data_IF_494901227673
#
_entry.id   IF_494901227673
#
_cell.length_a   1.000
_cell.length_b   1.000
_cell.length_c   1.000
_cell.angle_alpha   90.00
_cell.angle_beta   90.00
_cell.angle_gamma   90.00
#
_symmetry.space_group_name_H-M   'P 1'
#
loop_
_entity.id
_entity.type
_entity.pdbx_description
1 polymer ?
#
# COMPACT_ATOMS: atom_id res chain seq x y z
N UNK A 1 19.40 3.87 -15.46
CA UNK A 1 19.95 2.92 -16.19
C UNK A 1 19.77 1.55 -15.92
N UNK A 2 19.94 0.74 -16.34
CA UNK A 2 20.09 -0.69 -15.54
C UNK A 2 21.32 -1.78 -15.90
N UNK A 3 22.47 -1.10 -17.35
CA UNK A 3 23.62 -1.06 -17.42
C UNK A 3 24.65 -1.82 -16.12
N UNK A 4 24.50 -0.94 -14.78
CA UNK A 4 24.67 -1.59 -13.76
C UNK A 4 24.74 -2.78 -13.14
N UNK A 5 23.53 -3.31 -13.66
CA UNK A 5 23.25 -4.62 -12.79
C UNK A 5 23.13 -5.69 -13.73
N UNK A 6 24.54 -5.73 -14.85
CA UNK A 6 24.95 -6.59 -16.00
C UNK A 6 23.48 -7.11 -16.56
N UNK A 7 22.53 -6.97 -17.02
CA UNK A 7 21.57 -7.10 -18.03
C UNK A 7 21.94 -7.04 -19.42
N UNK A 8 21.56 -7.97 -20.18
CA UNK A 8 21.96 -8.01 -21.33
C UNK A 8 20.61 -7.12 -22.13
N UNK A 9 21.02 -5.90 -22.96
CA UNK A 9 20.18 -5.58 -23.78
C UNK A 9 19.65 -6.55 -24.67
N UNK A 10 18.02 -6.29 -25.09
CA UNK A 10 17.91 -7.77 -26.03
C UNK A 10 17.11 -6.84 -27.10
N UNK A 11 17.11 -5.22 -26.87
CA UNK A 11 16.76 -4.46 -27.76
C UNK A 11 14.82 -4.36 -28.07
N UNK A 12 14.36 -3.64 -28.93
CA UNK A 12 12.89 -3.18 -28.84
C UNK A 12 12.78 -4.90 -29.87
N UNK A 13 11.03 -5.34 -30.10
CA UNK A 13 10.60 -5.94 -31.09
C UNK A 13 9.43 -5.78 -31.52
N UNK A 14 9.95 -5.74 -32.69
CA UNK A 14 7.97 -4.97 -33.53
C UNK A 14 7.24 -6.53 -33.42
N UNK A 15 6.25 -6.62 -33.19
CA UNK A 15 5.02 -7.29 -33.23
C UNK A 15 3.62 -6.72 -33.27
N UNK A 16 3.17 -7.29 -33.94
CA UNK A 16 1.33 -6.90 -34.19
C UNK A 16 0.64 -8.35 -34.03
N UNK A 17 1.06 -9.60 -33.39
CA UNK A 17 0.00 -10.06 -33.03
C UNK A 17 -0.30 -10.09 -32.08
N UNK A 18 0.47 -9.28 -30.14
CA UNK A 18 0.20 -9.52 -29.16
C UNK A 18 -0.67 -8.55 -28.89
N UNK A 19 -2.35 -9.41 -28.40
CA UNK A 19 -3.60 -8.75 -27.95
C UNK A 19 -3.76 -7.63 -27.51
N UNK A 20 -2.62 -7.29 -26.42
CA UNK A 20 -2.78 -6.04 -25.70
C UNK A 20 -2.28 -4.82 -26.43
N UNK A 21 -1.30 -5.18 -27.07
CA UNK A 21 -0.67 -3.94 -28.00
C UNK A 21 -1.35 -3.74 -29.23
N UNK A 22 -2.50 -4.87 -30.23
CA UNK A 22 -3.37 -4.53 -31.13
C UNK A 22 -4.28 -4.00 -30.79
N UNK A 23 -4.88 -4.46 -29.44
CA UNK A 23 -6.52 -4.16 -28.75
C UNK A 23 -6.83 -2.41 -28.44
N UNK A 24 -4.98 -1.80 -27.74
CA UNK A 24 -5.38 -0.56 -27.24
C UNK A 24 -5.03 0.55 -28.17
N UNK A 25 -5.63 1.62 -27.92
CA UNK A 25 -6.21 2.59 -29.16
C UNK A 25 -4.84 3.98 -28.38
N UNK A 26 -4.47 4.07 -27.55
CA UNK A 26 -3.09 4.92 -27.19
C UNK A 26 -1.79 3.90 -27.46
N UNK A 27 -0.46 4.65 -27.85
CA UNK A 27 0.49 3.95 -27.66
C UNK A 27 0.66 2.97 -26.81
N UNK A 28 1.32 1.81 -27.26
CA UNK A 28 1.94 1.20 -26.43
C UNK A 28 2.85 0.12 -26.53
N UNK A 29 3.45 -0.25 -25.60
CA UNK A 29 4.71 -1.49 -25.65
C UNK A 29 4.30 -2.51 -24.36
N UNK A 30 5.03 -3.66 -24.22
CA UNK A 30 5.24 -4.59 -23.75
C UNK A 30 6.56 -5.13 -23.21
N UNK A 31 6.96 -4.82 -21.92
CA UNK A 31 8.07 -5.00 -20.99
C UNK A 31 8.42 -6.59 -21.15
N UNK A 32 9.19 -7.48 -21.86
CA UNK A 32 9.65 -8.82 -21.00
C UNK A 32 10.99 -8.12 -20.15
N UNK A 33 11.01 -8.24 -18.61
CA UNK A 33 11.61 -7.45 -18.12
C UNK A 33 13.20 -8.71 -17.76
N UNK A 34 12.70 -10.13 -17.27
CA UNK A 34 13.58 -10.74 -17.19
C UNK A 34 13.31 -12.03 -17.51
N UNK A 35 14.14 -13.13 -17.50
CA UNK A 35 13.86 -14.61 -17.47
C UNK A 35 13.52 -15.54 -16.55
N UNK A 36 12.37 -16.12 -15.56
CA UNK A 36 11.83 -16.61 -14.64
C UNK A 36 12.48 -18.10 -14.54
N UNK A 37 12.83 -18.27 -15.92
CA UNK A 37 13.88 -20.03 -15.98
C UNK A 37 14.78 -19.59 -15.57
N UNK A 38 15.60 -18.69 -15.62
CA UNK A 38 17.08 -18.41 -15.22
C UNK A 38 16.98 -17.93 -13.97
N UNK A 39 18.34 -18.94 -13.10
CA UNK A 39 18.21 -18.73 -11.40
C UNK A 39 18.99 -17.45 -11.55
N UNK A 40 19.62 -17.33 -12.57
CA UNK A 40 20.39 -15.73 -12.24
C UNK A 40 19.33 -14.18 -12.41
N UNK A 41 18.76 -14.47 -12.90
CA UNK A 41 17.47 -13.62 -13.50
C UNK A 41 16.31 -13.43 -12.52
N UNK A 42 16.44 -14.74 -12.04
CA UNK A 42 15.19 -14.84 -10.60
C UNK A 42 15.96 -13.91 -9.29
N UNK A 43 16.90 -14.53 -9.22
CA UNK A 43 17.74 -14.21 -8.17
C UNK A 43 18.20 -11.72 -8.23
N UNK A 44 17.67 -11.70 -9.03
CA UNK A 44 17.84 -10.39 -9.70
C UNK A 44 16.34 -9.51 -9.35
N UNK A 45 15.51 -10.64 -9.72
CA UNK A 45 14.11 -9.86 -9.37
C UNK A 45 13.93 -10.12 -8.19
N UNK A 46 14.05 -11.03 -7.15
CA UNK A 46 14.36 -10.72 -5.63
C UNK A 46 14.94 -9.68 -4.96
N UNK A 47 15.98 -9.41 -5.38
CA UNK A 47 16.70 -8.23 -4.89
C UNK A 47 16.07 -7.10 -4.80
N UNK A 48 15.90 -6.47 -3.35
CA UNK A 48 14.98 -4.90 -3.57
C UNK A 48 15.89 -3.84 -4.70
N UNK A 49 17.17 -3.45 -4.23
CA UNK A 49 17.87 -2.62 -4.58
C UNK A 49 17.80 -2.85 -6.48
N UNK A 50 17.73 -3.78 -6.56
CA UNK A 50 17.64 -3.80 -8.10
C UNK A 50 16.18 -3.44 -8.97
N UNK A 51 15.15 -3.82 -7.70
CA UNK A 51 13.85 -4.27 -8.24
C UNK A 51 13.39 -2.51 -8.43
N UNK A 52 14.11 -1.72 -7.32
CA UNK A 52 14.09 -0.27 -7.10
C UNK A 52 14.19 0.33 -8.27
N UNK A 53 15.67 0.07 -8.32
CA UNK A 53 16.23 0.64 -9.81
C UNK A 53 15.38 0.47 -11.08
N UNK A 54 15.27 -1.16 -11.30
CA UNK A 54 14.27 -1.51 -12.16
C UNK A 54 13.19 -0.68 -12.51
N UNK A 55 12.01 -0.73 -11.20
CA UNK A 55 10.97 0.27 -11.52
C UNK A 55 10.97 1.71 -11.73
N UNK A 56 12.48 2.44 -11.39
CA UNK A 56 12.75 3.61 -11.60
C UNK A 56 13.48 4.03 -13.13
N UNK A 57 13.26 3.08 -13.65
CA UNK A 57 13.57 3.29 -15.10
C UNK A 57 12.49 2.89 -16.14
N UNK A 58 11.51 1.80 -15.75
CA UNK A 58 11.17 2.11 -16.44
C UNK A 58 9.51 3.83 -16.24
N UNK A 59 9.80 3.90 -15.03
CA UNK A 59 9.16 5.40 -14.10
C UNK A 59 9.36 6.67 -15.70
N UNK A 60 11.10 6.75 -15.58
CA UNK A 60 11.78 7.58 -16.40
C UNK A 60 11.27 7.49 -17.90
N UNK A 61 11.25 6.17 -18.09
CA UNK A 61 10.96 5.87 -20.12
C UNK A 61 9.54 6.33 -19.94
N UNK A 62 8.67 6.33 -19.14
CA UNK A 62 7.05 6.66 -19.60
C UNK A 62 7.30 7.69 -19.52
N UNK A 63 7.83 8.55 -18.57
CA UNK A 63 8.07 10.04 -18.09
C UNK A 63 8.13 10.95 -19.38
N UNK A 64 9.95 10.01 -20.04
CA UNK A 64 10.69 10.57 -21.41
C UNK A 64 9.19 10.26 -22.49
N UNK A 65 8.68 9.78 -22.60
CA UNK A 65 7.83 9.30 -23.38
C UNK A 65 6.45 10.11 -23.42
N UNK A 66 6.39 10.23 -22.68
CA UNK A 66 4.86 11.52 -22.36
C UNK A 66 5.53 13.01 -22.09
N UNK A 67 6.81 13.41 -22.38
CA UNK A 67 7.47 14.54 -22.08
C UNK A 67 6.78 15.00 -20.85
N UNK A 68 6.88 14.53 -19.75
CA UNK A 68 6.19 14.76 -18.63
C UNK A 68 7.90 15.50 -17.87
N UNK A 69 7.91 16.02 -17.24
CA UNK A 69 9.68 17.05 -16.47
C UNK A 69 9.51 15.94 -15.47
N UNK A 70 10.56 15.82 -15.36
CA UNK A 70 11.06 14.99 -13.96
C UNK A 70 10.55 15.95 -12.84
N UNK A 71 9.65 16.10 -11.95
CA UNK A 71 9.41 16.53 -10.31
C UNK A 71 10.29 16.00 -10.16
N UNK A 72 11.65 16.69 -9.63
CA UNK A 72 12.59 16.50 -8.21
C UNK A 72 11.41 15.54 -7.43
N UNK A 73 12.22 14.57 -7.23
CA UNK A 73 11.80 13.56 -5.95
C UNK A 73 12.04 14.66 -4.68
N UNK A 74 10.89 15.22 -4.46
CA UNK A 74 10.75 16.07 -3.07
C UNK A 74 11.00 14.61 -2.36
N UNK A 75 12.90 15.35 -1.68
CA UNK A 75 12.88 14.40 -0.55
C UNK A 75 11.95 14.68 0.57
N UNK A 76 10.53 13.87 0.31
CA UNK A 76 10.17 12.89 1.60
C UNK A 76 11.39 12.04 1.81
N UNK A 77 11.82 12.13 2.93
CA UNK A 77 12.10 11.15 3.80
C UNK A 77 11.06 9.90 3.57
N UNK A 78 11.77 8.74 3.45
CA UNK A 78 10.38 7.57 3.60
C UNK A 78 9.92 8.01 4.91
N UNK A 79 8.51 8.19 4.78
CA UNK A 79 7.31 8.75 5.07
C UNK A 79 7.01 7.54 6.19
N UNK A 80 8.04 7.28 7.16
CA UNK A 80 7.27 6.81 8.43
C UNK A 80 6.15 7.17 8.40
N UNK A 81 4.88 6.27 8.60
CA UNK A 81 3.53 6.87 8.72
C UNK A 81 3.54 8.26 9.47
N UNK A 82 3.34 9.55 8.91
CA UNK A 82 3.04 10.80 9.72
C UNK A 82 2.14 10.42 10.96
N UNK A 83 2.46 10.61 12.26
CA UNK A 83 1.41 9.94 13.20
C UNK A 83 -0.15 11.33 13.17
N UNK A 84 -0.87 10.75 12.06
CA UNK A 84 -1.80 11.87 12.25
C UNK A 84 -2.36 11.97 13.67
N UNK A 85 -2.12 13.12 13.89
CA UNK A 85 -2.39 13.39 15.51
C UNK A 85 -3.97 13.08 15.92
N UNK A 86 -4.14 12.05 16.03
CA UNK A 86 -5.96 11.91 16.45
C UNK A 86 -6.44 12.48 17.22
N UNK A 87 -7.64 13.15 16.96
CA UNK A 87 -8.30 13.87 17.78
C UNK A 87 -8.94 13.17 18.37
N UNK A 88 -9.19 13.59 20.06
CA UNK A 88 -9.79 13.31 20.97
C UNK A 88 -10.88 13.36 21.04
N UNK A 89 -11.97 12.45 21.51
CA UNK A 89 -13.41 12.53 21.55
C UNK A 89 -14.62 12.95 19.92
N UNK A 90 -13.36 12.87 19.17
CA UNK A 90 -14.54 13.65 18.02
C UNK A 90 -15.56 12.47 17.54
N UNK A 91 -16.72 13.15 17.04
CA UNK A 91 -17.72 11.95 17.05
C UNK A 91 -17.37 10.83 15.33
N UNK A 92 -18.06 10.03 15.78
CA UNK A 92 -17.56 8.47 14.90
C UNK A 92 -18.16 9.44 13.65
N UNK A 93 -17.80 8.73 12.64
CA UNK A 93 -18.53 8.45 11.41
C UNK A 93 -19.87 8.20 11.15
N UNK A 94 -20.62 9.04 10.47
CA UNK A 94 -21.70 8.75 10.75
C UNK A 94 -22.59 7.65 10.84
N UNK A 95 -21.92 6.87 9.86
CA UNK A 95 -22.31 5.39 9.78
C UNK A 95 -21.92 4.19 11.37
N UNK A 96 -20.83 4.55 11.70
CA UNK A 96 -20.86 4.29 13.32
C UNK A 96 -21.15 4.75 14.49
N UNK A 97 -22.24 5.90 14.30
CA UNK A 97 -22.20 6.33 15.65
C UNK A 97 -23.02 5.29 16.32
N UNK A 98 -24.27 4.80 16.19
CA UNK A 98 -24.65 3.98 16.94
C UNK A 98 -24.12 2.85 18.13
N UNK A 99 -22.86 2.04 17.13
CA UNK A 99 -21.63 1.47 17.50
C UNK A 99 -21.13 1.72 18.11
N UNK A 100 -20.90 3.50 18.06
CA UNK A 100 -19.86 4.08 19.40
C UNK A 100 -20.53 3.95 20.47
N UNK A 101 -21.75 4.60 20.56
CA UNK A 101 -22.78 4.65 21.28
C UNK A 101 -22.95 3.65 22.43
N UNK A 102 -23.10 2.36 21.73
CA UNK A 102 -23.72 1.01 22.08
C UNK A 102 -22.28 0.64 22.67
N UNK A 103 -20.73 0.64 22.56
CA UNK A 103 -19.90 0.37 23.18
C UNK A 103 -18.98 1.52 24.50
N UNK A 104 -19.58 2.39 24.55
CA UNK A 104 -19.68 2.90 25.68
C UNK A 104 -20.90 3.28 26.55
N UNK A 105 -22.16 2.71 26.18
CA UNK A 105 -23.45 2.29 27.28
C UNK A 105 -23.57 1.25 27.81
N UNK A 106 -22.82 0.33 26.69
CA UNK A 106 -23.18 -0.89 27.57
C UNK A 106 -22.39 -1.58 28.42
N UNK A 107 -22.43 -1.99 29.53
CA UNK A 107 -22.03 -2.41 30.81
C UNK A 107 -21.63 -3.62 31.13
N UNK A 108 -20.57 -4.25 31.31
CA UNK A 108 -20.12 -5.33 31.41
C UNK A 108 -20.49 -6.06 32.88
N UNK A 109 -20.59 -7.22 33.42
CA UNK A 109 -20.94 -7.40 34.73
C UNK A 109 -19.62 -6.80 35.67
N UNK A 110 -18.74 -6.35 35.33
CA UNK A 110 -18.20 -5.14 36.71
C UNK A 110 -18.42 -3.95 36.80
N UNK A 111 -19.13 -3.79 35.57
CA UNK A 111 -19.67 -2.10 35.65
C UNK A 111 -18.82 -1.14 34.61
N UNK A 112 -18.08 -1.75 33.78
CA UNK A 112 -17.42 -1.48 32.91
C UNK A 112 -17.71 -1.29 31.42
N UNK A 113 -17.65 -0.38 30.52
CA UNK A 113 -17.88 -0.18 28.96
C UNK A 113 -17.06 -1.09 27.97
N UNK A 114 -17.41 -1.73 26.73
CA UNK A 114 -16.67 -2.60 26.20
C UNK A 114 -15.34 -1.31 25.65
N UNK A 115 -15.56 -0.26 25.31
CA UNK A 115 -14.21 0.86 25.21
C UNK A 115 -15.13 2.51 25.91
N UNK A 116 -13.98 3.07 26.13
CA UNK A 116 -14.40 4.47 26.63
C UNK A 116 -14.52 5.35 25.20
N UNK A 117 -13.91 5.14 23.72
CA UNK A 117 -14.48 5.82 22.71
C UNK A 117 -14.03 6.92 22.47
N UNK A 118 -12.75 7.12 23.18
CA UNK A 118 -11.55 8.36 23.19
C UNK A 118 -10.97 8.83 22.06
N UNK A 119 -10.51 7.56 20.91
CA UNK A 119 -10.26 7.92 19.74
C UNK A 119 -10.94 7.18 18.92
N UNK A 120 -11.78 7.20 18.03
CA UNK A 120 -12.57 6.38 17.45
C UNK A 120 -12.16 6.26 15.61
N UNK A 121 -11.30 6.98 15.72
CA UNK A 121 -10.56 7.43 14.31
C UNK A 121 -9.23 6.94 14.33
N UNK A 122 -8.35 6.36 15.39
CA UNK A 122 -7.01 5.92 16.14
C UNK A 122 -7.00 4.42 15.62
N UNK A 123 -6.06 4.01 14.60
CA UNK A 123 -5.70 2.34 14.51
C UNK A 123 -6.04 2.04 16.08
N UNK A 124 -6.36 0.97 16.09
CA UNK A 124 -6.16 -0.07 17.29
C UNK A 124 -5.71 -0.51 17.78
N UNK A 125 -4.84 -0.68 19.21
CA UNK A 125 -3.34 -1.69 19.06
C UNK A 125 -4.33 -2.79 18.96
N UNK A 126 -3.84 -4.13 18.89
CA UNK A 126 -4.02 -5.85 19.36
C UNK A 126 -4.29 -5.81 21.52
N UNK A 127 -3.27 -5.21 21.98
CA UNK A 127 -3.85 -5.20 23.56
C UNK A 127 -5.42 -4.77 23.47
N UNK A 128 -5.19 -3.57 22.92
CA UNK A 128 -6.71 -2.65 22.64
C UNK A 128 -7.97 -3.41 22.38
N UNK A 129 -7.88 -4.14 21.56
CA UNK A 129 -8.91 -5.55 20.49
C UNK A 129 -8.55 -6.46 21.70
N UNK A 130 -8.10 -6.86 22.34
CA UNK A 130 -7.95 -8.09 23.48
C UNK A 130 -8.85 -7.39 24.69
N UNK A 131 -8.52 -6.52 25.43
CA UNK A 131 -9.68 -6.12 25.82
C UNK A 131 -10.83 -5.66 25.95
N UNK A 132 -11.09 -5.55 24.37
CA UNK A 132 -12.39 -5.21 24.32
C UNK A 132 -13.16 -6.49 23.76
N UNK A 133 -12.00 -7.13 23.23
CA UNK A 133 -12.94 -8.88 23.33
C UNK A 133 -13.67 -9.47 24.61
N UNK A 134 -12.32 -9.29 25.60
CA UNK A 134 -12.66 -9.94 26.88
C UNK A 134 -13.75 -9.37 27.88
N UNK A 135 -14.12 -8.32 27.93
CA UNK A 135 -15.24 -6.99 28.26
C UNK A 135 -16.60 -7.51 26.99
N UNK A 136 -16.25 -7.97 25.94
CA UNK A 136 -17.78 -8.52 25.22
C UNK A 136 -18.06 -10.09 26.12
N UNK A 137 -16.99 -10.52 26.41
CA UNK A 137 -17.53 -11.91 26.96
C UNK A 137 -18.44 -11.78 28.31
N UNK A 138 -17.77 -10.77 28.67
CA UNK A 138 -18.65 -10.46 30.21
C UNK A 138 -19.61 -9.21 30.10
N UNK A 139 -20.56 -8.99 28.95
CA UNK A 139 -21.49 -8.50 28.57
C UNK A 139 -22.49 -9.45 28.90
N UNK A 140 -23.45 -9.13 30.32
CA UNK A 140 -24.52 -9.51 30.32
C UNK A 140 -25.81 -9.31 29.51
N UNK A 141 -26.08 -10.85 28.97
CA UNK A 141 -27.46 -10.50 27.90
C UNK A 141 -28.98 -10.64 28.25
#
# INVERSE_FOLDING_TARGET
MLHKHGIRDRGVKPNKSIYVLKGTKMSACLLECLFVDTKADVAKLKNHSFFTDFCQAIADGIAKAVEVAPVKPATKPKEEPKMEEYKKDVLASPRFREAQKWVKETKTSDGISISDGTYPQRPVTREEVWSMLQRMSKVIG
#
